data_IF_204498190947
#
_entry.id   IF_204498190947
#
_cell.length_a   1.000
_cell.length_b   1.000
_cell.length_c   1.000
_cell.angle_alpha   90.00
_cell.angle_beta   90.00
_cell.angle_gamma   90.00
#
_symmetry.space_group_name_H-M   'P 1'
#
loop_
_entity.id
_entity.type
_entity.pdbx_description
1 polymer ?
#
# COMPACT_ATOMS: atom_id res chain seq x y z
N UNK A 1 15.14 3.95 49.37
CA UNK A 1 14.92 2.98 48.44
C UNK A 1 14.45 2.83 47.98
N UNK A 2 13.02 3.15 48.18
CA UNK A 2 11.63 3.17 47.46
C UNK A 2 11.65 3.90 46.22
N UNK A 3 12.46 5.22 45.81
CA UNK A 3 12.57 5.67 44.34
C UNK A 3 13.35 4.92 43.51
N UNK A 4 14.23 4.44 44.13
CA UNK A 4 15.39 3.29 43.10
C UNK A 4 14.60 2.20 42.37
N UNK A 5 13.30 1.36 43.42
CA UNK A 5 12.87 0.84 42.78
C UNK A 5 11.76 1.05 41.80
N UNK A 6 11.27 2.59 42.06
CA UNK A 6 9.92 2.91 41.16
C UNK A 6 10.87 3.34 39.42
N UNK A 7 11.78 4.27 39.80
CA UNK A 7 12.74 3.96 38.50
C UNK A 7 13.10 2.69 38.06
N UNK A 8 13.22 1.93 38.91
CA UNK A 8 13.95 0.67 37.84
C UNK A 8 12.44 -0.30 36.93
N UNK A 9 11.25 0.25 37.83
CA UNK A 9 9.98 -0.40 37.32
C UNK A 9 9.55 0.54 35.87
N UNK A 10 9.86 1.80 35.96
CA UNK A 10 9.88 2.98 34.88
C UNK A 10 10.62 2.49 33.62
N UNK A 11 11.58 1.58 33.89
CA UNK A 11 12.55 1.22 32.54
C UNK A 11 12.01 -0.07 31.93
N UNK A 12 11.27 -1.12 32.87
CA UNK A 12 10.94 -2.49 32.53
C UNK A 12 9.61 -1.84 31.47
N UNK A 13 9.00 -0.93 31.79
CA UNK A 13 7.82 -0.75 30.79
C UNK A 13 7.81 -0.16 29.42
N UNK A 14 9.28 0.04 28.67
CA UNK A 14 9.70 0.33 27.66
C UNK A 14 9.92 -0.97 27.02
N UNK A 15 9.38 -2.60 27.05
CA UNK A 15 9.46 -3.69 26.02
C UNK A 15 8.83 -3.34 24.90
N UNK A 16 9.08 -2.48 23.95
CA UNK A 16 8.20 -2.15 22.82
C UNK A 16 8.42 -3.58 21.99
N UNK A 17 7.23 -4.22 21.29
CA UNK A 17 7.22 -4.92 20.41
C UNK A 17 8.42 -4.56 19.04
N UNK A 18 9.67 -4.74 19.26
CA UNK A 18 10.22 -4.53 17.80
C UNK A 18 10.05 -6.23 16.94
N UNK A 19 8.92 -5.04 15.94
CA UNK A 19 9.03 -5.75 14.86
C UNK A 19 10.24 -6.17 13.95
N UNK A 20 10.90 -7.53 13.70
CA UNK A 20 11.67 -7.91 12.79
C UNK A 20 11.37 -7.95 11.57
N UNK A 21 12.66 -7.70 11.16
CA UNK A 21 12.66 -7.92 9.42
C UNK A 21 12.54 -9.51 9.03
N UNK A 22 12.57 -10.75 9.95
CA UNK A 22 12.39 -11.90 9.47
C UNK A 22 10.74 -12.24 9.75
N UNK A 23 9.67 -11.49 10.10
CA UNK A 23 8.57 -11.84 10.18
C UNK A 23 7.54 -11.31 8.92
N UNK A 24 8.45 -10.73 8.09
CA UNK A 24 7.68 -10.98 6.68
C UNK A 24 8.42 -11.65 5.32
N UNK A 25 7.78 -12.14 5.00
CA UNK A 25 8.07 -13.04 3.58
C UNK A 25 8.35 -12.85 2.44
N UNK A 26 8.08 -11.54 2.28
CA UNK A 26 9.25 -11.23 1.03
C UNK A 26 9.02 -10.05 0.97
N UNK A 27 9.64 -9.20 -0.22
CA UNK A 27 10.12 -7.93 -0.28
C UNK A 27 9.32 -7.57 -1.30
N UNK A 28 8.66 -6.41 -1.90
CA UNK A 28 8.50 -5.82 -2.67
C UNK A 28 9.77 -4.23 -3.27
N UNK A 29 9.68 -4.53 -4.83
CA UNK A 29 10.78 -3.48 -5.18
C UNK A 29 10.28 -2.34 -6.09
N UNK A 30 10.26 -1.24 -5.70
CA UNK A 30 9.53 -0.60 -6.81
C UNK A 30 10.47 -0.49 -8.49
N UNK A 31 9.81 0.16 -9.41
CA UNK A 31 10.02 0.14 -10.30
C UNK A 31 10.92 1.26 -10.89
N UNK A 32 10.57 2.37 -9.62
CA UNK A 32 11.16 3.60 -9.61
C UNK A 32 11.38 4.17 -8.10
N UNK A 33 12.93 4.32 -7.93
CA UNK A 33 12.98 5.27 -7.07
C UNK A 33 12.87 6.34 -6.63
N UNK A 34 12.26 7.40 -5.58
CA UNK A 34 12.46 9.17 -5.81
C UNK A 34 13.16 10.07 -5.96
N UNK A 35 14.55 9.71 -6.48
CA UNK A 35 15.62 10.44 -6.84
C UNK A 35 15.59 9.97 -8.60
N UNK A 36 15.29 9.04 -9.04
CA UNK A 36 15.20 8.69 -10.72
C UNK A 36 14.37 9.50 -11.02
N UNK A 37 14.82 9.74 -12.73
CA UNK A 37 13.68 10.75 -14.06
C UNK A 37 12.82 9.25 -14.37
N UNK A 38 13.33 8.26 -14.73
CA UNK A 38 12.88 6.89 -15.45
C UNK A 38 12.83 5.52 -14.71
N UNK A 39 12.11 4.69 -15.52
CA UNK A 39 12.30 3.15 -14.51
C UNK A 39 13.52 3.11 -14.58
N UNK A 40 13.69 1.97 -13.28
CA UNK A 40 14.75 0.80 -13.72
C UNK A 40 15.85 1.99 -13.66
N UNK A 41 16.04 3.45 -13.80
CA UNK A 41 17.26 3.71 -14.07
C UNK A 41 18.60 3.76 -13.54
N UNK A 42 19.56 2.76 -14.33
CA UNK A 42 20.98 2.60 -13.96
C UNK A 42 20.72 1.09 -13.70
N UNK A 43 19.49 0.27 -13.33
CA UNK A 43 19.50 -0.96 -13.51
C UNK A 43 19.25 -0.98 -11.62
N UNK A 44 18.76 0.01 -10.96
CA UNK A 44 18.63 -0.06 -9.48
C UNK A 44 17.69 -1.32 -9.24
N UNK A 45 16.71 -1.22 -9.93
CA UNK A 45 15.89 -2.08 -9.41
C UNK A 45 15.65 -3.37 -9.57
N UNK A 46 16.58 -3.76 -10.42
CA UNK A 46 16.83 -5.03 -11.32
C UNK A 46 18.11 -5.06 -9.92
N UNK A 47 19.05 -4.94 -9.78
CA UNK A 47 20.13 -4.69 -9.09
C UNK A 47 19.81 -5.06 -7.61
N UNK A 48 18.43 -4.18 -6.86
CA UNK A 48 18.05 -4.40 -5.77
C UNK A 48 17.53 -6.14 -5.69
N UNK A 49 16.72 -6.05 -6.44
CA UNK A 49 15.83 -7.47 -6.35
C UNK A 49 16.66 -8.50 -6.52
N UNK A 50 17.82 -8.19 -7.21
CA UNK A 50 18.96 -9.48 -7.39
C UNK A 50 19.71 -9.81 -6.15
N UNK A 51 20.07 -8.45 -5.32
CA UNK A 51 20.56 -8.65 -4.03
C UNK A 51 20.13 -9.02 -2.64
N UNK A 52 18.65 -8.78 -3.05
CA UNK A 52 17.84 -9.17 -2.08
C UNK A 52 17.61 -10.85 -2.61
N UNK A 53 17.55 -11.55 -3.74
CA UNK A 53 17.34 -13.14 -4.41
C UNK A 53 18.65 -13.71 -3.09
N UNK A 54 19.95 -12.58 -3.43
CA UNK A 54 20.94 -13.65 -3.27
C UNK A 54 21.22 -13.51 -1.20
N UNK A 55 20.58 -12.14 -0.52
CA UNK A 55 20.53 -12.21 0.43
C UNK A 55 19.44 -13.78 1.21
N UNK A 56 19.15 -13.66 0.63
CA UNK A 56 17.52 -14.79 1.19
C UNK A 56 16.29 -14.66 0.91
N UNK A 57 15.95 -13.20 0.32
CA UNK A 57 14.53 -13.03 0.62
C UNK A 57 13.91 -13.53 -0.92
N UNK A 58 12.63 -13.86 -0.90
CA UNK A 58 11.69 -13.80 -1.96
C UNK A 58 11.48 -11.93 -2.60
N UNK A 59 11.61 -11.65 -3.40
CA UNK A 59 11.69 -10.21 -4.14
C UNK A 59 10.94 -10.76 -5.00
N UNK A 60 10.22 -9.03 -5.04
CA UNK A 60 8.65 -9.50 -6.00
C UNK A 60 9.20 -7.88 -6.54
N UNK A 61 9.20 -7.35 -7.75
CA UNK A 61 8.39 -6.24 -8.12
C UNK A 61 7.08 -5.34 -7.85
N UNK A 62 7.08 -4.04 -7.71
CA UNK A 62 5.79 -3.28 -7.70
C UNK A 62 4.67 -3.71 -8.88
N UNK A 63 5.36 -4.23 -9.74
CA UNK A 63 4.23 -4.35 -10.62
C UNK A 63 3.80 -5.51 -11.03
N UNK A 64 4.53 -6.15 -11.12
CA UNK A 64 4.30 -8.08 -11.25
C UNK A 64 3.44 -8.80 -10.07
N UNK A 65 2.59 -9.73 -10.98
CA UNK A 65 2.22 -10.35 -10.12
C UNK A 65 2.33 -11.29 -8.99
N UNK A 66 1.60 -11.19 -8.00
CA UNK A 66 2.54 -11.82 -7.07
C UNK A 66 1.89 -13.38 -6.91
N UNK A 67 2.59 -14.41 -6.37
CA UNK A 67 2.15 -15.63 -6.62
C UNK A 67 0.89 -15.67 -5.58
N UNK A 68 0.30 -17.00 -5.35
CA UNK A 68 -0.45 -17.28 -4.58
C UNK A 68 0.37 -17.66 -2.96
N UNK A 69 -0.05 -17.10 -1.77
CA UNK A 69 0.44 -16.74 -0.21
C UNK A 69 1.05 -15.02 -0.47
N UNK A 70 1.22 -14.53 -0.81
CA UNK A 70 1.91 -13.35 -1.12
C UNK A 70 0.55 -12.42 -0.89
N UNK A 71 -0.53 -12.28 -0.70
CA UNK A 71 -1.68 -11.48 -0.69
C UNK A 71 -1.69 -10.51 0.20
N UNK A 72 -1.34 -10.86 1.27
CA UNK A 72 -0.89 -10.23 2.77
C UNK A 72 -0.45 -9.17 2.57
N UNK A 73 -0.77 -8.01 2.47
CA UNK A 73 -0.02 -6.08 2.51
C UNK A 73 1.26 -6.44 3.38
N UNK A 74 0.83 -6.57 4.38
CA UNK A 74 1.69 -6.66 5.76
C UNK A 74 2.41 -7.56 6.38
N UNK A 75 2.35 -8.82 5.44
CA UNK A 75 3.04 -10.02 5.35
C UNK A 75 4.54 -9.10 4.50
N UNK A 76 4.17 -8.04 3.59
CA UNK A 76 5.81 -7.97 2.73
C UNK A 76 6.85 -6.47 3.47
N UNK A 77 7.70 -6.41 3.09
CA UNK A 77 7.73 -5.38 2.68
C UNK A 77 8.31 -4.67 1.92
N UNK A 78 8.78 -3.94 1.76
CA UNK A 78 9.34 -2.66 0.63
C UNK A 78 10.25 -1.90 0.62
N UNK A 79 11.18 -2.38 -0.22
CA UNK A 79 12.28 -2.00 -0.44
C UNK A 79 12.73 -0.50 -1.03
N UNK A 80 13.35 0.15 -0.39
CA UNK A 80 13.68 1.71 -0.59
C UNK A 80 14.71 2.04 -0.71
N UNK A 81 15.78 2.89 -2.27
CA UNK A 81 16.94 2.63 -1.83
C UNK A 81 16.49 4.78 -1.96
N UNK A 82 17.39 5.03 -1.12
CA UNK A 82 17.46 6.42 -0.62
C UNK A 82 19.04 6.96 -1.21
N UNK A 83 19.01 8.11 -1.61
CA UNK A 83 20.06 8.51 -2.06
C UNK A 83 20.30 10.04 -1.20
N UNK A 84 21.54 10.19 -0.68
CA UNK A 84 22.24 11.06 0.59
C UNK A 84 22.96 11.82 -0.45
N UNK A 85 22.90 13.23 -0.58
CA UNK A 85 23.44 13.93 -1.05
C UNK A 85 24.64 14.84 -0.44
N UNK A 86 26.26 14.51 -0.32
CA UNK A 86 27.97 14.72 -0.09
C UNK A 86 28.27 15.52 -1.75
N UNK A 87 29.01 16.33 -0.67
CA UNK A 87 29.69 17.14 -1.74
C UNK A 87 30.93 16.17 -2.29
N UNK A 88 30.84 16.59 -3.73
CA UNK A 88 31.72 15.48 -4.72
C UNK A 88 31.43 13.62 -4.34
N UNK A 89 30.64 13.17 -3.78
CA UNK A 89 30.55 11.70 -3.46
C UNK A 89 28.79 11.34 -3.03
N UNK A 90 28.67 10.29 -4.10
CA UNK A 90 27.51 9.71 -4.35
C UNK A 90 27.44 8.52 -3.07
N UNK A 91 26.50 8.91 -2.18
CA UNK A 91 25.55 7.64 -1.35
C UNK A 91 24.41 7.22 -1.20
N UNK A 92 24.46 5.82 -1.54
CA UNK A 92 22.89 5.35 -0.87
C UNK A 92 22.77 4.02 0.02
N UNK A 93 21.55 3.95 0.11
CA UNK A 93 21.54 3.16 1.57
C UNK A 93 19.85 2.85 1.15
N UNK A 94 19.80 1.53 1.60
CA UNK A 94 18.10 0.85 1.45
C UNK A 94 17.36 1.40 2.91
N UNK A 95 16.05 1.51 2.81
CA UNK A 95 15.45 0.94 3.71
C UNK A 95 14.49 0.04 3.23
N UNK A 96 13.81 -0.92 4.25
CA UNK A 96 12.88 -1.48 4.41
C UNK A 96 11.12 -1.09 5.13
N UNK A 97 10.58 -1.41 4.72
CA UNK A 97 9.51 -0.19 5.33
C UNK A 97 8.12 -1.81 5.56
N UNK A 98 7.19 -1.49 6.24
CA UNK A 98 6.19 -1.98 6.31
C UNK A 98 5.08 -1.37 5.66
N UNK A 99 3.52 -2.17 5.63
CA UNK A 99 2.67 -1.75 4.80
C UNK A 99 1.94 -0.63 5.30
N UNK A 100 2.37 0.19 6.40
CA UNK A 100 1.82 1.63 6.53
C UNK A 100 3.00 2.84 6.48
N UNK A 101 3.93 2.13 5.80
CA UNK A 101 5.39 2.88 5.40
C UNK A 101 6.35 3.30 6.44
N UNK A 102 6.14 2.62 7.80
CA UNK A 102 7.16 2.09 9.21
C UNK A 102 8.37 1.95 8.23
N UNK A 103 9.66 2.66 8.58
CA UNK A 103 10.68 2.05 8.69
C UNK A 103 10.96 1.10 9.71
N UNK A 104 11.36 -0.49 9.08
CA UNK A 104 11.61 -1.49 10.39
C UNK A 104 13.11 -2.06 10.04
N UNK A 105 14.06 -1.27 8.96
CA UNK A 105 15.46 -1.38 8.91
C UNK A 105 15.80 -0.11 7.83
N UNK A 106 17.53 0.24 8.30
CA UNK A 106 17.68 0.57 7.28
C UNK A 106 19.40 0.27 7.17
N UNK A 107 19.81 -0.26 5.72
CA UNK A 107 20.77 -0.61 5.82
C UNK A 107 22.10 -0.05 6.34
N UNK A 108 23.76 -0.21 6.25
CA UNK A 108 24.96 0.25 6.19
C UNK A 108 24.64 1.43 5.06
N UNK A 109 25.16 2.45 4.94
CA UNK A 109 25.32 3.36 4.09
C UNK A 109 26.73 2.98 2.57
N UNK A 110 26.18 3.01 1.30
CA UNK A 110 27.35 2.76 0.57
C UNK A 110 27.84 3.71 0.02
N UNK A 111 28.81 4.01 -0.21
CA UNK A 111 29.85 5.77 -0.71
C UNK A 111 30.77 5.30 -2.01
N UNK A 112 30.51 6.19 -3.24
CA UNK A 112 31.26 6.49 -4.05
C UNK A 112 31.93 7.81 -4.20
N UNK A 113 33.84 7.43 -5.07
CA UNK A 113 33.41 8.69 -5.33
C UNK A 113 33.47 8.90 -6.76
N UNK A 114 33.27 8.06 -7.59
CA UNK A 114 33.31 7.88 -8.90
C UNK A 114 31.94 9.18 -9.50
N UNK A 115 32.29 9.30 -10.75
CA UNK A 115 31.86 10.70 -11.53
C UNK A 115 30.53 10.12 -12.11
N UNK A 116 30.39 9.21 -12.64
CA UNK A 116 30.08 8.22 -13.41
C UNK A 116 28.47 7.47 -12.21
N UNK A 117 27.11 8.10 -12.78
CA UNK A 117 26.11 7.68 -12.07
C UNK A 117 25.75 6.13 -11.99
N UNK A 118 26.18 5.24 -13.33
CA UNK A 118 25.81 4.10 -13.34
C UNK A 118 26.83 3.14 -12.47
N UNK A 119 28.02 3.81 -12.61
CA UNK A 119 29.22 2.91 -11.31
C UNK A 119 28.73 3.21 -10.32
N UNK A 120 29.19 4.91 -9.84
CA UNK A 120 29.26 4.88 -8.52
C UNK A 120 27.83 4.19 -7.74
N UNK A 121 26.40 4.52 -8.47
CA UNK A 121 25.39 3.26 -7.90
C UNK A 121 25.35 2.28 -7.60
N UNK A 122 25.75 1.33 -8.68
CA UNK A 122 26.18 0.30 -8.41
C UNK A 122 27.19 -0.13 -7.08
N UNK A 123 28.26 0.62 -6.88
CA UNK A 123 29.36 0.42 -6.13
C UNK A 123 28.65 0.34 -4.36
N UNK A 124 27.41 1.92 -4.56
CA UNK A 124 26.95 2.39 -3.43
C UNK A 124 25.92 1.11 -2.95
N UNK A 125 25.36 0.68 -3.96
CA UNK A 125 24.39 -0.29 -3.74
C UNK A 125 24.76 -1.45 -3.12
N UNK A 126 26.01 -2.42 -4.02
CA UNK A 126 26.64 -3.74 -3.29
C UNK A 126 27.17 -3.27 -2.20
N UNK A 127 27.30 -2.00 -1.80
CA UNK A 127 28.38 -1.48 -0.53
C UNK A 127 27.07 -1.54 0.53
N UNK A 128 26.13 -0.77 0.54
CA UNK A 128 24.83 -0.99 1.22
C UNK A 128 24.09 -3.05 1.55
N UNK A 129 24.16 -3.39 0.65
CA UNK A 129 23.61 -4.92 0.52
C UNK A 129 24.74 -5.29 1.73
N UNK A 130 25.99 -5.13 2.07
CA UNK A 130 26.70 -5.96 3.07
C UNK A 130 26.31 -6.17 4.09
N UNK A 131 25.71 -5.06 4.99
CA UNK A 131 25.06 -4.93 6.25
C UNK A 131 23.58 -5.89 6.04
N UNK A 132 22.52 -5.81 5.05
CA UNK A 132 21.50 -6.67 4.81
C UNK A 132 22.13 -8.06 4.49
N UNK A 133 23.07 -8.58 3.71
CA UNK A 133 23.37 -9.57 4.07
C UNK A 133 24.29 -10.46 5.63
N UNK A 134 24.31 -9.32 6.28
CA UNK A 134 25.16 -9.49 7.54
C UNK A 134 23.89 -10.13 8.40
N UNK A 135 22.37 -9.98 8.15
CA UNK A 135 21.63 -9.83 8.71
C UNK A 135 20.89 -11.50 8.77
N UNK A 136 21.66 -12.53 7.63
CA UNK A 136 21.09 -13.70 7.24
C UNK A 136 19.50 -13.93 7.59
N UNK A 137 19.04 -13.36 6.79
CA UNK A 137 17.46 -13.33 6.82
C UNK A 137 17.10 -14.71 6.49
N UNK A 138 16.02 -14.93 7.50
CA UNK A 138 15.26 -15.88 7.22
C UNK A 138 13.83 -15.88 7.90
N UNK A 139 12.83 -16.02 7.06
CA UNK A 139 11.21 -16.07 7.84
C UNK A 139 10.68 -17.16 8.62
N UNK A 140 10.68 -16.40 9.64
CA UNK A 140 10.65 -17.66 11.07
C UNK A 140 9.12 -17.90 10.91
N UNK A 141 8.04 -17.47 9.76
CA UNK A 141 7.15 -18.71 10.14
C UNK A 141 5.98 -17.91 10.84
N UNK A 142 6.43 -16.66 11.49
CA UNK A 142 5.56 -15.49 12.24
C UNK A 142 4.96 -14.51 11.55
N UNK A 143 3.29 -14.28 11.61
CA UNK A 143 2.65 -13.43 10.87
C UNK A 143 3.35 -11.94 11.99
N UNK A 144 3.72 -10.82 10.20
CA UNK A 144 4.48 -9.70 11.46
C UNK A 144 3.11 -9.36 12.70
N UNK A 145 3.79 -8.64 13.81
CA UNK A 145 2.97 -8.32 14.59
C UNK A 145 3.06 -7.00 14.48
N UNK A 146 1.57 -6.40 13.90
CA UNK A 146 1.47 -5.36 13.79
C UNK A 146 1.68 -4.32 15.60
N UNK A 147 2.11 -3.39 15.97
CA UNK A 147 1.72 -2.64 16.86
C UNK A 147 0.19 -2.15 17.18
N UNK A 148 0.24 -2.59 18.17
CA UNK A 148 -1.32 -2.24 18.76
C UNK A 148 -1.57 -0.73 18.62
N UNK A 149 -2.36 -0.57 17.60
CA UNK A 149 -2.81 0.92 17.91
C UNK A 149 -3.45 1.50 19.04
N UNK A 150 -3.15 2.26 19.99
CA UNK A 150 -3.83 2.63 21.00
C UNK A 150 -5.07 3.37 20.26
N UNK A 151 -6.63 2.56 20.45
CA UNK A 151 -7.51 3.21 20.37
C UNK A 151 -7.09 4.32 21.35
N UNK A 152 -7.46 5.65 20.91
CA UNK A 152 -8.05 6.74 21.84
C UNK A 152 -9.71 6.37 21.44
N UNK A 153 -9.97 6.10 22.76
CA UNK A 153 -11.57 5.98 23.23
C UNK A 153 -12.11 6.92 23.56
N UNK A 154 -13.11 7.66 22.38
CA UNK A 154 -14.08 8.46 22.35
C UNK A 154 -14.88 7.70 22.49
N UNK A 155 -15.59 7.81 23.79
CA UNK A 155 -16.75 7.17 24.33
C UNK A 155 -18.27 7.41 23.18
N UNK A 156 -18.76 6.32 22.63
CA UNK A 156 -19.89 6.36 22.50
C UNK A 156 -20.63 5.71 23.10
N UNK A 157 -22.11 5.57 23.59
CA UNK A 157 -22.47 5.18 24.66
C UNK A 157 -23.36 4.13 24.26
N UNK A 158 -23.62 2.77 24.95
CA UNK A 158 -23.72 1.34 24.62
C UNK A 158 -25.41 1.51 24.21
N UNK A 159 -25.96 0.64 23.32
CA UNK A 159 -27.02 0.13 24.01
C UNK A 159 -27.04 -1.72 23.37
N UNK A 160 -26.74 -2.35 24.21
CA UNK A 160 -26.94 -4.00 24.36
C UNK A 160 -28.35 -4.74 23.28
N UNK A 161 -27.66 -5.44 23.07
CA UNK A 161 -28.56 -6.87 22.54
C UNK A 161 -27.73 -7.96 22.26
N UNK A 162 -28.19 -8.81 22.66
CA UNK A 162 -27.51 -10.55 23.07
C UNK A 162 -27.55 -11.45 21.95
N UNK A 163 -26.60 -11.84 22.07
CA UNK A 163 -26.11 -13.15 22.12
C UNK A 163 -27.93 -14.42 21.25
N UNK A 164 -27.79 -15.07 20.01
CA UNK A 164 -28.10 -16.54 20.17
C UNK A 164 -27.80 -17.17 18.97
N UNK A 165 -27.22 -18.37 18.92
CA UNK A 165 -26.13 -18.68 17.68
C UNK A 165 -27.54 -19.90 17.02
N UNK A 166 -26.66 -20.34 15.92
CA UNK A 166 -27.32 -21.16 14.72
C UNK A 166 -28.42 -21.27 13.65
N UNK A 167 -27.97 -21.53 12.69
CA UNK A 167 -27.32 -22.64 11.80
C UNK A 167 -27.50 -22.13 10.38
N UNK A 168 -26.73 -22.86 9.48
CA UNK A 168 -26.59 -22.75 8.17
C UNK A 168 -27.96 -23.26 7.33
N UNK A 169 -27.68 -22.58 6.17
CA UNK A 169 -28.20 -23.80 5.08
C UNK A 169 -29.62 -22.55 4.01
N UNK A 170 -29.15 -22.46 2.70
CA UNK A 170 -29.67 -22.16 1.31
C UNK A 170 -30.92 -21.40 1.29
N UNK A 171 -30.96 -20.49 0.35
CA UNK A 171 -31.64 -20.20 -0.53
C UNK A 171 -32.63 -18.50 -0.65
N UNK A 172 -32.64 -17.73 -1.77
CA UNK A 172 -33.39 -16.94 -1.84
C UNK A 172 -33.38 -15.42 -0.90
N UNK A 173 -32.92 -14.47 -1.03
CA UNK A 173 -33.27 -13.36 -0.97
C UNK A 173 -33.51 -12.51 -2.06
N UNK A 174 -35.05 -12.72 -2.12
CA UNK A 174 -35.78 -11.54 -2.77
C UNK A 174 -35.37 -10.27 -2.05
N UNK A 175 -35.48 -9.03 -2.86
CA UNK A 175 -35.80 -7.51 -3.31
C UNK A 175 -36.64 -7.44 -1.83
N UNK A 176 -36.29 -6.23 -1.23
CA UNK A 176 -37.24 -4.81 -1.01
C UNK A 176 -37.20 -3.87 -2.34
N UNK A 177 -38.29 -3.81 -2.69
CA UNK A 177 -38.44 -2.60 -3.67
C UNK A 177 -38.06 -1.03 -3.34
N UNK A 178 -38.14 0.03 -4.11
CA UNK A 178 -37.71 1.00 -4.51
C UNK A 178 -38.28 2.72 -3.60
N UNK A 179 -36.94 3.31 -3.55
CA UNK A 179 -37.23 4.57 -3.65
C UNK A 179 -36.45 5.44 -4.90
N UNK A 180 -37.47 5.42 -5.76
CA UNK A 180 -37.19 5.80 -6.90
C UNK A 180 -37.76 7.33 -7.28
N UNK A 181 -37.10 8.47 -6.87
CA UNK A 181 -37.53 9.73 -7.67
C UNK A 181 -36.33 10.62 -7.84
N UNK A 182 -35.31 10.19 -7.74
CA UNK A 182 -33.66 11.03 -8.93
C UNK A 182 -34.11 10.42 -10.11
N UNK A 183 -33.94 11.62 -10.79
CA UNK A 183 -34.07 11.30 -12.25
C UNK A 183 -32.87 11.20 -12.59
N UNK A 184 -31.47 11.27 -12.11
CA UNK A 184 -30.20 10.91 -12.67
C UNK A 184 -29.68 9.90 -11.90
N UNK A 185 -30.27 8.62 -11.32
CA UNK A 185 -29.92 7.62 -11.11
C UNK A 185 -29.42 6.64 -11.91
N UNK A 186 -28.07 6.16 -11.99
CA UNK A 186 -27.87 5.31 -13.14
C UNK A 186 -26.91 3.90 -11.97
N UNK A 187 -27.35 2.87 -12.66
CA UNK A 187 -27.23 0.82 -12.79
C UNK A 187 -25.63 0.76 -13.04
N UNK A 188 -25.00 0.53 -12.07
CA UNK A 188 -23.86 0.10 -12.36
C UNK A 188 -24.00 -1.82 -12.97
N UNK A 189 -23.46 -1.91 -14.03
CA UNK A 189 -23.65 -3.07 -14.68
C UNK A 189 -22.00 -3.84 -14.57
N UNK A 190 -21.68 -4.92 -14.18
CA UNK A 190 -20.39 -5.71 -13.88
C UNK A 190 -19.80 -5.84 -15.40
N UNK A 191 -18.32 -5.31 -15.45
CA UNK A 191 -17.97 -6.09 -16.74
C UNK A 191 -16.44 -6.37 -16.15
N UNK A 192 -15.58 -7.28 -17.47
CA UNK A 192 -14.44 -7.85 -17.13
C UNK A 192 -13.33 -6.71 -16.72
N UNK A 193 -13.57 -5.57 -16.68
CA UNK A 193 -12.23 -4.41 -16.13
C UNK A 193 -12.87 -3.83 -15.24
N UNK A 194 -14.12 -3.46 -14.87
CA UNK A 194 -15.10 -2.76 -13.31
C UNK A 194 -16.90 -2.95 -13.63
N UNK A 195 -16.69 -1.63 -14.44
CA UNK A 195 -18.57 -1.62 -14.39
C UNK A 195 -19.15 -0.82 -15.93
N UNK A 196 -20.01 -0.77 -15.98
CA UNK A 196 -20.32 0.58 -17.01
C UNK A 196 -21.93 0.56 -16.91
N UNK A 197 -22.32 2.43 -16.20
CA UNK A 197 -23.41 2.85 -15.52
C UNK A 197 -24.09 3.44 -16.55
N UNK A 198 -25.16 2.60 -16.35
CA UNK A 198 -26.24 3.03 -17.17
C UNK A 198 -27.52 3.27 -16.99
N UNK A 199 -28.15 4.19 -17.78
CA UNK A 199 -29.48 4.72 -17.04
C UNK A 199 -30.51 4.07 -17.47
N UNK A 200 -31.91 4.53 -17.59
CA UNK A 200 -33.14 3.79 -16.65
C UNK A 200 -33.72 3.13 -18.72
N UNK A 201 -33.38 4.05 -19.70
CA UNK A 201 -33.36 3.66 -20.62
C UNK A 201 -32.29 2.41 -21.63
N UNK A 202 -31.50 1.82 -20.45
CA UNK A 202 -30.43 1.33 -20.93
C UNK A 202 -28.76 1.54 -21.81
N UNK A 203 -29.31 2.84 -21.87
CA UNK A 203 -28.11 3.58 -22.85
C UNK A 203 -26.96 4.01 -21.74
N UNK A 204 -25.47 3.41 -21.80
CA UNK A 204 -24.16 3.61 -21.32
C UNK A 204 -24.19 4.93 -21.05
N UNK A 205 -24.01 5.60 -20.16
CA UNK A 205 -23.71 7.11 -19.81
C UNK A 205 -22.23 6.69 -19.36
N UNK A 206 -21.61 6.00 -18.42
CA UNK A 206 -20.00 6.04 -17.93
C UNK A 206 -19.50 4.66 -18.20
N UNK A 207 -18.38 4.51 -18.50
CA UNK A 207 -17.61 3.05 -18.32
C UNK A 207 -16.35 3.50 -17.07
N UNK A 208 -16.81 2.73 -16.21
CA UNK A 208 -15.99 2.64 -15.09
C UNK A 208 -14.79 1.66 -15.06
N UNK A 209 -13.44 1.36 -14.95
CA UNK A 209 -12.27 0.28 -15.06
C UNK A 209 -11.89 0.33 -12.91
N UNK A 210 -11.81 -0.41 -13.23
CA UNK A 210 -11.19 -0.69 -11.20
C UNK A 210 -9.99 -0.33 -11.29
N UNK A 211 -9.62 0.19 -10.13
CA UNK A 211 -8.26 0.76 -9.68
C UNK A 211 -8.20 0.00 -8.60
N UNK A 212 -6.98 0.41 -7.62
CA UNK A 212 -6.16 -0.54 -6.66
C UNK A 212 -7.19 -0.05 -5.14
N UNK A 213 -8.03 1.10 -5.83
CA UNK A 213 -8.42 1.58 -4.40
C UNK A 213 -9.81 1.12 -4.43
N UNK A 214 -10.61 1.00 -3.76
CA UNK A 214 -12.22 0.43 -3.70
C UNK A 214 -13.02 1.34 -3.36
N UNK A 215 -12.38 2.62 -2.85
CA UNK A 215 -13.22 3.93 -3.34
C UNK A 215 -13.20 4.97 -4.30
N UNK A 216 -12.20 4.41 -5.47
CA UNK A 216 -12.09 4.96 -7.08
C UNK A 216 -12.12 4.11 -7.82
N UNK A 217 -12.54 4.49 -8.99
CA UNK A 217 -12.55 4.19 -10.33
C UNK A 217 -12.38 5.24 -11.37
N UNK A 218 -11.35 4.63 -11.85
CA UNK A 218 -11.08 4.90 -13.72
C UNK A 218 -12.67 5.36 -14.62
N UNK A 219 -12.90 6.61 -14.60
CA UNK A 219 -14.25 6.43 -15.54
C UNK A 219 -13.86 7.64 -16.25
N UNK A 220 -14.92 7.37 -17.30
CA UNK A 220 -14.73 7.93 -18.73
C UNK A 220 -16.42 8.20 -19.04
N UNK A 221 -16.30 9.35 -19.19
CA UNK A 221 -17.70 9.98 -19.38
C UNK A 221 -17.99 10.66 -20.81
N UNK A 222 -18.33 10.74 -21.96
CA UNK A 222 -18.66 11.20 -23.21
C UNK A 222 -17.26 11.66 -23.53
N UNK A 223 -16.40 10.51 -23.61
CA UNK A 223 -15.07 10.92 -24.41
C UNK A 223 -13.77 11.71 -22.94
N UNK A 224 -14.51 12.43 -22.26
CA UNK A 224 -13.91 12.79 -21.27
C UNK A 224 -13.17 11.21 -19.89
N UNK A 225 -11.97 11.62 -19.98
CA UNK A 225 -11.35 11.18 -19.09
C UNK A 225 -11.77 11.51 -17.30
N UNK A 226 -11.35 10.91 -16.52
CA UNK A 226 -11.68 11.25 -15.16
C UNK A 226 -11.70 10.03 -13.79
N UNK A 227 -11.67 11.02 -12.86
CA UNK A 227 -12.04 9.91 -11.79
C UNK A 227 -13.39 9.57 -10.85
N UNK A 228 -13.54 8.51 -10.64
CA UNK A 228 -14.88 8.57 -9.94
C UNK A 228 -14.72 7.96 -8.98
N UNK A 229 -14.78 8.94 -7.44
CA UNK A 229 -13.76 8.87 -6.14
C UNK A 229 -15.63 8.90 -4.88
N UNK A 230 -15.60 7.97 -4.07
CA UNK A 230 -16.29 7.94 -2.83
C UNK A 230 -16.18 9.00 -1.92
N UNK A 231 -16.68 9.97 -1.92
CA UNK A 231 -16.78 11.20 -0.65
C UNK A 231 -17.96 10.98 -0.08
N UNK A 232 -17.72 10.89 1.00
CA UNK A 232 -18.84 11.13 2.65
C UNK A 232 -20.00 10.10 1.92
N UNK A 233 -19.73 8.56 1.71
CA UNK A 233 -20.42 7.83 0.96
C UNK A 233 -21.97 8.22 -0.25
N UNK A 234 -21.27 9.19 -1.00
CA UNK A 234 -21.66 10.10 -2.17
C UNK A 234 -20.45 9.79 -3.03
N UNK A 235 -20.66 9.56 -4.80
CA UNK A 235 -19.98 9.42 -5.50
C UNK A 235 -19.79 10.21 -6.49
N UNK A 236 -18.19 11.14 -6.71
CA UNK A 236 -17.94 12.65 -7.32
C UNK A 236 -17.24 11.84 -8.45
N UNK A 237 -17.61 12.19 -9.75
CA UNK A 237 -16.27 11.96 -11.08
C UNK A 237 -15.92 13.76 -11.50
N UNK A 238 -14.62 13.22 -11.12
CA UNK A 238 -13.46 14.48 -10.77
C UNK A 238 -12.23 14.21 -12.03
N UNK A 239 -12.79 15.35 -12.93
CA UNK A 239 -11.63 15.76 -13.83
C UNK A 239 -11.19 17.17 -14.17
N UNK A 240 -10.16 16.79 -15.15
CA UNK A 240 -9.22 18.68 -15.59
C UNK A 240 -10.55 19.07 -17.12
N UNK A 241 -11.05 20.16 -16.40
CA UNK A 241 -11.19 21.38 -17.82
C UNK A 241 -10.77 22.55 -17.54
N UNK A 242 -9.52 23.05 -19.03
CA UNK A 242 -9.26 23.91 -19.26
C UNK A 242 -8.35 24.63 -17.37
N UNK A 243 -7.66 22.98 -17.55
CA UNK A 243 -6.62 23.29 -16.21
C UNK A 243 -7.26 23.11 -14.71
N UNK A 244 -8.77 23.21 -14.68
CA UNK A 244 -9.41 23.84 -13.78
C UNK A 244 -9.91 22.01 -12.61
N UNK A 245 -9.98 21.56 -11.77
CA UNK A 245 -10.57 20.56 -11.32
C UNK A 245 -12.12 20.74 -11.47
N UNK A 246 -12.87 20.11 -11.99
CA UNK A 246 -14.15 19.89 -12.15
C UNK A 246 -14.66 18.39 -11.39
N UNK A 247 -15.71 18.75 -10.20
CA UNK A 247 -16.02 17.55 -9.58
C UNK A 247 -17.98 17.62 -10.07
N UNK A 248 -18.28 16.11 -10.46
CA UNK A 248 -19.39 16.47 -10.70
C UNK A 248 -20.25 15.27 -9.56
N UNK A 249 -21.46 15.17 -9.21
CA UNK A 249 -21.95 14.19 -8.44
C UNK A 249 -22.94 13.23 -9.14
N UNK A 250 -22.33 11.88 -8.69
CA UNK A 250 -22.79 11.27 -9.39
C UNK A 250 -23.87 10.09 -8.59
N UNK A 251 -25.05 9.74 -9.32
CA UNK A 251 -26.27 9.01 -7.81
C UNK A 251 -26.10 7.41 -8.53
N UNK A 252 -24.97 6.61 -8.07
CA UNK A 252 -25.19 5.20 -8.80
C UNK A 252 -25.43 4.50 -7.86
N UNK A 253 -26.07 3.37 -8.19
CA UNK A 253 -26.78 2.08 -7.51
C UNK A 253 -25.52 0.94 -8.12
N UNK A 254 -24.33 0.77 -7.20
CA UNK A 254 -23.35 -1.07 -7.17
C UNK A 254 -24.49 -1.77 -7.48
#
# INVERSE_FOLDING_TARGET
MKIKFLLLALFASVIGFSQSINDYKAVIVPLRYDFQKTDNQYRLSTMTKANLIKAGFEAFYSNEQLPEGYNERCDLLYAEVKRDNAFLMTKLFVEFKDCYGKVIYTSGVGKSKEKEYEVAYKECLDMAFVSINELHYKYNGTKAALPARATSTVAAPAVTTAVVATPVVSAVVATPTPDVSDPNLLYAQPTETGYQLIDKTPKVVMKLMKTSRPDSFIAIKDGVQGTLNAKDNQWFFEYYKDDKLVSEKVVVKF
#
